data_IF_927515848809
#
_entry.id   IF_927515848809
#
_cell.length_a   1.000
_cell.length_b   1.000
_cell.length_c   1.000
_cell.angle_alpha   90.00
_cell.angle_beta   90.00
_cell.angle_gamma   90.00
#
_symmetry.space_group_name_H-M   'P 1'
#
loop_
_entity.id
_entity.type
_entity.pdbx_description
1 polymer ?
#
# COMPACT_ATOMS: atom_id res chain seq x y z
N UNK A 1 -21.36 -11.27 -20.19
CA UNK A 1 -19.93 -11.65 -20.63
C UNK A 1 -19.38 -11.13 -19.20
N UNK A 2 -18.77 -11.68 -18.70
CA UNK A 2 -17.69 -10.96 -17.90
C UNK A 2 -16.63 -10.11 -18.80
N UNK A 3 -15.46 -9.26 -17.96
CA UNK A 3 -14.22 -9.26 -18.38
C UNK A 3 -13.48 -10.28 -18.77
N UNK A 4 -13.16 -11.30 -17.76
CA UNK A 4 -12.39 -12.22 -17.79
C UNK A 4 -13.15 -12.70 -18.93
N UNK A 5 -14.04 -13.33 -19.31
CA UNK A 5 -14.29 -14.15 -20.44
C UNK A 5 -14.13 -13.39 -21.52
N UNK A 6 -14.03 -12.18 -21.82
CA UNK A 6 -13.82 -11.21 -23.07
C UNK A 6 -12.70 -11.30 -23.04
N UNK A 7 -11.58 -11.44 -21.97
CA UNK A 7 -9.83 -11.27 -21.94
C UNK A 7 -9.65 -12.80 -22.97
N UNK A 8 -10.14 -13.66 -22.38
CA UNK A 8 -9.50 -15.44 -22.77
C UNK A 8 -10.55 -15.18 -24.61
N UNK A 9 -11.08 -15.04 -24.89
CA UNK A 9 -12.03 -15.12 -26.26
C UNK A 9 -10.72 -14.41 -27.18
N UNK A 10 -10.39 -13.05 -26.83
CA UNK A 10 -9.57 -12.28 -27.33
C UNK A 10 -8.08 -12.99 -27.34
N UNK A 11 -7.55 -13.25 -26.38
CA UNK A 11 -6.24 -14.20 -26.25
C UNK A 11 -6.25 -15.06 -26.62
N UNK A 12 -7.25 -16.21 -27.02
CA UNK A 12 -7.74 -17.28 -28.18
C UNK A 12 -7.03 -17.26 -29.25
N UNK A 13 -7.64 -15.63 -29.99
CA UNK A 13 -7.85 -15.66 -31.29
C UNK A 13 -6.04 -14.97 -31.91
N UNK A 14 -5.51 -14.89 -30.74
CA UNK A 14 -3.68 -14.08 -31.10
C UNK A 14 -2.81 -14.82 -31.30
N UNK A 15 -1.76 -14.12 -32.01
CA UNK A 15 -0.61 -14.98 -32.61
C UNK A 15 -0.06 -15.26 -30.88
N UNK A 16 1.32 -16.00 -30.93
CA UNK A 16 1.41 -16.40 -29.35
C UNK A 16 2.24 -15.32 -28.94
N UNK A 17 3.21 -14.73 -29.30
CA UNK A 17 4.03 -13.49 -29.08
C UNK A 17 3.22 -12.24 -27.80
N UNK A 18 1.77 -12.15 -29.02
CA UNK A 18 0.86 -11.24 -28.18
C UNK A 18 0.27 -11.74 -27.15
N UNK A 19 -0.10 -13.57 -27.13
CA UNK A 19 -0.80 -13.98 -26.24
C UNK A 19 -0.08 -14.13 -24.90
N UNK A 20 1.42 -14.22 -25.34
CA UNK A 20 2.50 -14.14 -24.01
C UNK A 20 2.38 -12.70 -23.20
N UNK A 21 2.25 -11.73 -24.10
CA UNK A 21 2.57 -10.72 -23.17
C UNK A 21 1.11 -10.35 -22.41
N UNK A 22 0.16 -10.33 -22.95
CA UNK A 22 -1.02 -10.36 -21.97
C UNK A 22 -1.18 -11.23 -20.74
N UNK A 23 -0.73 -12.34 -21.12
CA UNK A 23 -0.79 -13.60 -19.73
C UNK A 23 0.20 -12.98 -18.87
N UNK A 24 1.64 -12.66 -19.21
CA UNK A 24 2.78 -11.78 -18.31
C UNK A 24 1.98 -10.44 -17.56
N UNK A 25 1.22 -9.75 -18.77
CA UNK A 25 0.77 -8.70 -18.04
C UNK A 25 -0.62 -9.18 -16.97
N UNK A 26 -1.32 -10.06 -17.23
CA UNK A 26 -2.18 -10.91 -15.89
C UNK A 26 -1.69 -11.31 -14.37
N UNK A 27 -0.41 -11.87 -15.18
CA UNK A 27 -0.10 -12.38 -13.76
C UNK A 27 0.97 -11.18 -13.02
N UNK A 28 1.38 -10.47 -13.74
CA UNK A 28 1.93 -9.58 -12.82
C UNK A 28 1.14 -8.09 -12.11
N UNK A 29 -0.12 -8.54 -12.83
CA UNK A 29 -1.01 -7.68 -12.06
C UNK A 29 -1.56 -8.35 -10.68
N UNK A 30 -1.68 -9.81 -11.13
CA UNK A 30 -2.23 -10.62 -9.96
C UNK A 30 -1.13 -10.70 -8.35
N UNK A 31 -0.04 -10.60 -8.99
CA UNK A 31 1.53 -10.99 -7.83
C UNK A 31 0.70 -9.00 -7.32
N UNK A 32 0.76 -8.24 -8.01
CA UNK A 32 0.62 -6.66 -7.20
C UNK A 32 -0.42 -6.97 -6.28
N UNK A 33 -1.81 -7.35 -6.57
CA UNK A 33 -3.12 -7.41 -6.06
C UNK A 33 -3.05 -8.45 -4.82
N UNK A 34 -1.90 -9.17 -4.76
CA UNK A 34 -1.71 -10.35 -3.58
C UNK A 34 -0.10 -9.28 -2.52
N UNK A 35 0.48 -8.91 -3.47
CA UNK A 35 1.36 -7.79 -2.62
C UNK A 35 0.85 -6.91 -1.75
N UNK A 36 -0.70 -6.21 -2.28
CA UNK A 36 -1.75 -5.13 -1.79
C UNK A 36 -2.24 -6.01 -0.43
N UNK A 37 -2.68 -7.19 -0.68
CA UNK A 37 -3.47 -7.76 0.16
C UNK A 37 -2.43 -8.19 1.44
N UNK A 38 -1.15 -8.75 1.21
CA UNK A 38 -0.48 -8.75 2.35
C UNK A 38 0.01 -7.38 3.19
N UNK A 39 0.44 -6.53 2.03
CA UNK A 39 0.39 -5.10 2.79
C UNK A 39 -1.34 -4.54 3.65
N UNK A 40 -1.35 -4.64 4.82
CA UNK A 40 -2.49 -4.25 5.58
C UNK A 40 -2.22 -2.96 5.16
N UNK A 41 -2.84 -2.17 4.35
CA UNK A 41 -2.92 -0.67 4.46
C UNK A 41 -3.47 0.04 5.66
N UNK A 42 -1.91 0.43 5.65
CA UNK A 42 -1.95 1.17 7.68
C UNK A 42 -3.16 2.82 6.74
N UNK A 43 -4.03 2.68 7.61
CA UNK A 43 -5.20 4.00 7.68
C UNK A 43 -4.77 5.10 8.03
N UNK A 44 -4.70 6.09 7.64
CA UNK A 44 -4.44 7.34 8.79
C UNK A 44 -5.10 7.20 10.31
N UNK A 45 -5.93 6.65 10.63
CA UNK A 45 -6.82 6.34 11.61
C UNK A 45 -5.60 5.60 12.34
N UNK A 46 -4.75 5.02 11.94
CA UNK A 46 -4.16 3.86 12.47
C UNK A 46 -3.15 4.74 13.30
N UNK A 47 -2.60 5.79 12.38
CA UNK A 47 -1.73 6.88 13.35
C UNK A 47 -2.09 8.06 14.64
N UNK A 48 -3.61 7.87 14.89
CA UNK A 48 -3.96 8.75 15.99
C UNK A 48 -3.39 8.14 16.83
N UNK A 49 -2.76 9.08 17.48
CA UNK A 49 -2.10 8.85 19.47
C UNK A 49 -1.16 8.13 19.53
N UNK A 50 -0.56 7.43 18.06
CA UNK A 50 0.33 6.81 18.36
C UNK A 50 1.47 7.21 18.88
N UNK A 51 1.44 8.84 19.26
CA UNK A 51 2.81 9.44 19.84
C UNK A 51 2.45 9.60 20.92
N UNK A 52 1.45 9.45 21.83
CA UNK A 52 1.24 9.40 23.34
C UNK A 52 1.80 8.41 23.77
N UNK A 53 2.37 7.12 23.38
CA UNK A 53 2.96 6.00 23.74
C UNK A 53 4.30 5.66 23.11
N UNK A 54 4.71 7.17 22.41
CA UNK A 54 5.83 7.10 21.97
C UNK A 54 7.25 7.67 22.81
N UNK A 55 8.44 7.14 22.90
CA UNK A 55 9.62 7.54 23.72
C UNK A 55 9.45 9.45 23.55
N UNK A 56 9.64 9.87 22.77
CA UNK A 56 9.89 11.12 22.55
C UNK A 56 8.54 11.94 23.01
N UNK A 57 7.13 11.68 23.24
CA UNK A 57 5.79 12.48 22.99
C UNK A 57 5.29 11.60 24.40
N UNK A 58 5.28 10.99 25.07
CA UNK A 58 4.75 9.87 25.91
C UNK A 58 5.49 10.57 27.07
N UNK A 59 5.90 11.29 27.64
CA UNK A 59 6.11 12.26 28.75
C UNK A 59 4.97 13.78 28.90
N UNK A 60 4.87 14.37 30.16
CA UNK A 60 4.20 15.80 30.16
C UNK A 60 4.13 16.35 28.94
N UNK A 61 3.23 16.99 28.77
CA UNK A 61 3.40 18.17 27.21
C UNK A 61 4.38 19.32 27.96
N UNK A 62 3.56 19.55 29.08
CA UNK A 62 4.78 20.90 29.46
C UNK A 62 5.93 20.40 29.29
N UNK A 63 6.22 19.45 29.68
CA UNK A 63 7.54 19.42 29.80
C UNK A 63 8.40 19.09 28.64
N UNK A 64 7.71 18.65 27.28
CA UNK A 64 7.76 18.74 26.38
C UNK A 64 8.08 19.78 25.30
N UNK A 65 7.09 20.54 25.40
CA UNK A 65 7.01 21.57 25.21
C UNK A 65 7.57 22.58 25.62
N UNK A 66 8.48 22.35 26.66
CA UNK A 66 9.75 23.66 27.20
C UNK A 66 11.29 22.72 26.74
N UNK A 67 11.14 21.51 26.56
CA UNK A 67 12.12 20.90 25.80
C UNK A 67 12.63 21.41 24.40
N UNK A 68 11.42 21.37 23.86
CA UNK A 68 11.17 21.66 22.36
C UNK A 68 11.11 23.25 22.80
N UNK A 69 11.20 24.16 23.04
CA UNK A 69 11.37 25.98 22.79
C UNK A 69 13.02 25.72 23.22
N UNK A 70 13.58 25.26 24.39
CA UNK A 70 15.01 25.25 24.81
C UNK A 70 15.79 25.02 24.30
N UNK A 71 15.37 23.78 23.31
CA UNK A 71 16.23 23.07 21.74
C UNK A 71 16.81 24.24 20.82
N UNK A 72 15.99 25.58 20.72
CA UNK A 72 15.78 26.32 19.65
C UNK A 72 16.80 27.72 20.02
N UNK A 73 16.93 27.81 21.37
CA UNK A 73 17.81 28.55 22.00
C UNK A 73 19.54 28.06 22.16
#
# INVERSE_FOLDING_TARGET
MTTAETIYELVKTMPEEQASLVLKLAETLQKRQMDKSLKQEKSLLDFFGILKDSPSFGGDPVEIQRRMRSDWD
#
